data_IF_045328929376
#
_entry.id   IF_045328929376
#
_cell.length_a   1.000
_cell.length_b   1.000
_cell.length_c   1.000
_cell.angle_alpha   90.00
_cell.angle_beta   90.00
_cell.angle_gamma   90.00
#
_symmetry.space_group_name_H-M   'P 1'
#
loop_
_entity.id
_entity.type
_entity.pdbx_description
1 polymer ?
#
# COMPACT_ATOMS: atom_id res chain seq x y z
N UNK A 1 -15.27 -17.60 -15.12
CA UNK A 1 -15.77 -17.94 -13.95
C UNK A 1 -14.57 -18.23 -12.88
N UNK A 2 -13.14 -17.30 -12.76
CA UNK A 2 -12.13 -17.14 -11.91
C UNK A 2 -12.57 -16.64 -10.29
N UNK A 3 -12.47 -18.26 -9.46
CA UNK A 3 -12.71 -18.52 -8.57
C UNK A 3 -11.72 -17.80 -7.66
N UNK A 4 -11.23 -16.65 -7.38
CA UNK A 4 -10.16 -16.16 -6.80
C UNK A 4 -10.62 -16.71 -4.98
N UNK A 5 -9.91 -17.47 -5.42
CA UNK A 5 -9.40 -18.16 -3.62
C UNK A 5 -8.29 -16.89 -3.32
N UNK A 6 -8.74 -16.18 -2.18
CA UNK A 6 -8.02 -15.43 -1.41
C UNK A 6 -6.47 -15.86 -1.86
N UNK A 7 -6.11 -14.51 -2.26
CA UNK A 7 -4.46 -15.11 -3.02
C UNK A 7 -3.63 -14.44 -1.17
N UNK A 8 -2.78 -15.44 -0.53
CA UNK A 8 -2.03 -15.22 0.29
C UNK A 8 -1.11 -14.28 0.01
N UNK A 9 -1.17 -13.94 0.95
CA UNK A 9 0.42 -12.39 1.04
C UNK A 9 0.82 -13.97 1.18
N UNK A 10 2.20 -13.82 0.15
CA UNK A 10 3.43 -14.15 -0.56
C UNK A 10 4.80 -13.34 -0.36
N UNK A 11 4.67 -11.94 -0.47
CA UNK A 11 6.02 -10.87 -0.55
C UNK A 11 5.73 -9.43 0.25
N UNK A 12 6.20 -9.67 1.50
CA UNK A 12 6.55 -8.38 2.03
C UNK A 12 7.35 -7.28 1.76
N UNK A 13 7.12 -5.79 1.12
CA UNK A 13 8.13 -4.95 0.67
C UNK A 13 8.26 -4.47 2.17
N UNK A 14 9.57 -4.16 2.71
CA UNK A 14 10.03 -3.14 3.61
C UNK A 14 10.39 -2.06 3.63
N UNK A 15 10.02 -0.93 3.67
CA UNK A 15 10.78 0.18 2.43
C UNK A 15 10.24 1.50 3.76
N UNK A 16 12.09 2.61 4.15
CA UNK A 16 11.81 3.18 4.80
C UNK A 16 12.90 4.52 4.28
N UNK A 17 12.72 5.16 3.53
CA UNK A 17 13.23 5.88 3.14
C UNK A 17 14.51 6.86 3.67
N UNK A 18 14.95 6.95 5.30
CA UNK A 18 15.54 7.23 6.26
C UNK A 18 16.65 5.78 6.24
N UNK A 19 16.53 4.87 5.84
CA UNK A 19 17.17 3.54 5.86
C UNK A 19 16.41 2.93 6.87
N UNK A 20 17.41 1.44 7.03
CA UNK A 20 16.64 0.76 7.86
C UNK A 20 18.01 0.63 8.78
N UNK A 21 18.01 0.47 10.01
CA UNK A 21 19.02 1.01 10.74
C UNK A 21 20.02 -0.82 11.21
N UNK A 22 21.34 -1.01 11.31
CA UNK A 22 21.56 -2.40 11.43
C UNK A 22 20.42 -3.43 12.23
N UNK A 23 20.04 -3.04 13.53
CA UNK A 23 18.95 -3.44 14.34
C UNK A 23 17.69 -3.63 14.26
N UNK A 24 17.35 -2.40 12.94
CA UNK A 24 15.47 -2.86 12.19
C UNK A 24 15.77 -3.82 11.29
N UNK A 25 16.89 -3.99 10.39
CA UNK A 25 17.38 -5.06 9.62
C UNK A 25 17.31 -6.60 10.23
N UNK A 26 17.97 -6.57 11.44
CA UNK A 26 18.09 -7.87 11.91
C UNK A 26 16.92 -8.80 12.52
N UNK A 27 15.90 -7.32 13.35
CA UNK A 27 14.61 -7.82 13.31
C UNK A 27 13.98 -8.32 12.29
N UNK A 28 13.81 -7.90 11.27
CA UNK A 28 13.32 -7.74 10.31
C UNK A 28 13.58 -9.80 9.51
N UNK A 29 14.69 -9.69 9.43
CA UNK A 29 15.35 -11.40 9.35
C UNK A 29 14.87 -12.10 10.14
N UNK A 30 14.97 -11.88 11.47
CA UNK A 30 14.88 -12.65 12.60
C UNK A 30 12.61 -12.57 13.16
N UNK A 31 11.94 -12.26 12.08
CA UNK A 31 10.81 -12.30 11.87
C UNK A 31 10.62 -13.71 11.42
N UNK A 32 9.27 -14.44 12.62
CA UNK A 32 8.79 -15.52 12.45
C UNK A 32 7.16 -15.68 12.82
N UNK A 33 6.89 -14.68 12.60
CA UNK A 33 5.51 -14.68 13.23
C UNK A 33 4.31 -12.84 13.15
N UNK A 34 3.34 -13.03 12.42
CA UNK A 34 2.59 -11.81 12.98
C UNK A 34 1.47 -11.95 12.97
N UNK A 35 0.62 -10.78 13.47
CA UNK A 35 -0.64 -10.77 14.62
C UNK A 35 -1.34 -11.45 13.42
N UNK A 36 -2.24 -12.12 13.13
CA UNK A 36 -3.67 -12.90 11.94
C UNK A 36 -4.85 -12.46 12.98
N UNK A 37 -5.75 -11.72 12.35
CA UNK A 37 -6.85 -12.07 12.57
C UNK A 37 -8.02 -12.95 12.06
N UNK A 38 -7.41 -13.98 11.47
CA UNK A 38 -7.86 -15.30 10.83
C UNK A 38 -7.19 -16.74 11.90
N UNK A 39 -6.09 -16.65 12.36
CA UNK A 39 -5.47 -17.32 13.04
C UNK A 39 -5.86 -17.45 14.90
N UNK A 40 -7.19 -17.11 14.69
CA UNK A 40 -8.12 -16.66 16.13
C UNK A 40 -9.29 -17.67 15.62
N UNK A 41 -8.79 -18.64 16.36
CA UNK A 41 -9.90 -19.95 15.76
C UNK A 41 -11.19 -19.69 16.65
N UNK A 42 -12.27 -20.06 15.85
CA UNK A 42 -13.71 -19.94 16.55
C UNK A 42 -14.21 -19.51 18.13
N UNK A 43 -13.26 -20.10 19.13
CA UNK A 43 -13.67 -20.09 19.86
C UNK A 43 -12.18 -18.86 20.88
N UNK A 44 -11.53 -18.68 20.32
CA UNK A 44 -10.33 -17.12 21.07
C UNK A 44 -11.78 -16.76 22.01
N UNK A 45 -10.90 -16.71 23.22
CA UNK A 45 -12.04 -15.82 24.21
C UNK A 45 -11.32 -14.50 23.70
N UNK A 46 -12.23 -12.96 24.00
CA UNK A 46 -11.77 -11.57 23.70
C UNK A 46 -10.74 -10.27 24.28
N UNK A 47 -10.16 -11.59 23.54
CA UNK A 47 -8.58 -10.38 23.39
C UNK A 47 -7.34 -11.48 23.49
N UNK A 48 -6.95 -12.51 22.76
CA UNK A 48 -6.04 -13.59 22.13
C UNK A 48 -5.56 -13.25 20.68
N UNK A 49 -5.03 -12.00 20.36
CA UNK A 49 -4.95 -11.70 19.01
C UNK A 49 -3.64 -12.94 18.93
N UNK A 50 -4.61 -13.87 18.08
CA UNK A 50 -3.78 -15.10 17.57
C UNK A 50 -2.62 -14.84 16.43
N UNK A 51 -1.57 -15.27 17.00
CA UNK A 51 -0.03 -15.45 16.00
C UNK A 51 0.09 -16.38 15.14
N UNK A 52 0.12 -16.16 13.46
CA UNK A 52 0.12 -16.65 12.64
C UNK A 52 1.84 -16.91 12.49
N UNK A 53 2.57 -18.43 12.34
CA UNK A 53 3.97 -18.36 12.48
C UNK A 53 3.66 -18.20 10.78
N UNK A 54 5.37 -17.67 10.76
CA UNK A 54 5.83 -17.24 9.34
C UNK A 54 7.24 -18.19 9.05
N UNK A 55 6.77 -18.57 7.52
CA UNK A 55 8.31 -19.32 7.27
C UNK A 55 8.51 -18.19 5.99
N UNK A 56 9.35 -17.28 6.59
CA UNK A 56 9.90 -15.74 5.45
C UNK A 56 11.25 -16.59 4.92
N UNK A 57 11.69 -16.31 3.61
CA UNK A 57 12.39 -16.40 3.21
C UNK A 57 13.30 -15.07 3.03
N UNK A 58 14.35 -14.67 3.49
CA UNK A 58 14.77 -12.83 2.45
C UNK A 58 15.12 -12.97 1.31
N UNK A 59 14.31 -12.44 0.51
CA UNK A 59 14.06 -12.54 -1.01
C UNK A 59 15.23 -11.54 -1.18
N UNK A 60 15.51 -10.09 -0.64
CA UNK A 60 16.32 -9.34 -1.49
C UNK A 60 16.33 -8.34 -0.19
N UNK A 61 18.27 -7.56 0.56
CA UNK A 61 17.41 -6.31 1.15
C UNK A 61 19.01 -5.05 0.39
N UNK A 62 18.53 -3.86 0.62
CA UNK A 62 19.53 -3.11 -0.10
C UNK A 62 18.37 -1.66 0.01
N UNK A 63 19.79 -0.81 -1.36
CA UNK A 63 18.90 0.56 -1.61
C UNK A 63 17.80 -0.22 -2.47
N UNK A 64 16.99 1.22 -2.81
CA UNK A 64 15.86 0.78 -3.56
C UNK A 64 16.52 0.22 -5.56
N UNK A 65 17.81 0.93 -5.60
CA UNK A 65 17.71 0.67 -6.69
C UNK A 65 18.39 -0.87 -7.16
N UNK A 66 19.29 -1.19 -6.09
CA UNK A 66 19.63 -2.73 -5.58
C UNK A 66 18.29 -3.50 -5.77
N UNK A 67 17.39 -3.29 -5.10
CA UNK A 67 16.55 -4.00 -4.87
C UNK A 67 15.55 -4.11 -6.33
N UNK A 68 15.31 -3.08 -7.05
CA UNK A 68 14.80 -3.05 -8.43
C UNK A 68 15.46 -4.19 -9.29
N UNK A 69 16.57 -3.87 -9.13
CA UNK A 69 17.52 -4.72 -10.36
C UNK A 69 17.49 -6.36 -9.65
N UNK A 70 17.64 -6.96 -8.72
CA UNK A 70 17.05 -8.31 -7.84
C UNK A 70 15.93 -8.28 -7.81
N UNK A 71 14.87 -7.79 -8.07
CA UNK A 71 13.40 -8.43 -7.91
C UNK A 71 13.01 -7.84 -9.18
N UNK A 72 13.54 -7.63 -10.50
CA UNK A 72 13.39 -7.31 -12.06
C UNK A 72 12.33 -8.62 -12.25
N UNK A 73 12.56 -9.50 -12.23
CA UNK A 73 12.15 -11.04 -12.49
C UNK A 73 10.79 -11.32 -11.74
N UNK A 74 10.42 -10.24 -10.65
CA UNK A 74 9.19 -10.79 -9.72
C UNK A 74 8.31 -9.19 -10.33
N UNK A 75 7.32 -9.57 -10.95
CA UNK A 75 6.27 -8.44 -11.75
C UNK A 75 5.56 -7.66 -11.24
N UNK A 76 4.96 -8.71 -9.80
CA UNK A 76 4.26 -7.58 -8.52
C UNK A 76 5.30 -6.68 -8.28
N UNK A 77 6.28 -6.64 -7.92
CA UNK A 77 7.78 -6.24 -7.17
C UNK A 77 8.30 -5.05 -8.02
N UNK A 78 8.13 -5.59 -9.17
CA UNK A 78 8.74 -4.44 -10.12
C UNK A 78 7.86 -3.31 -10.63
N UNK A 79 6.73 -3.62 -10.72
CA UNK A 79 5.97 -2.38 -10.93
C UNK A 79 5.73 -1.56 -9.60
N UNK A 80 5.64 -2.11 -8.31
CA UNK A 80 5.62 -1.55 -6.86
C UNK A 80 6.81 -0.20 -6.87
N UNK A 81 7.96 -0.91 -7.27
CA UNK A 81 9.43 0.08 -7.06
C UNK A 81 10.10 0.43 -8.18
N UNK A 82 9.09 0.35 -9.64
CA UNK A 82 9.45 0.24 -10.79
C UNK A 82 9.57 2.30 -10.70
N UNK A 83 9.98 2.37 -12.46
CA UNK A 83 10.06 3.71 -12.17
C UNK A 83 9.16 4.29 -13.82
N UNK A 84 8.40 5.52 -13.64
CA UNK A 84 7.36 5.50 -14.85
C UNK A 84 6.81 6.76 -14.53
N UNK A 85 5.61 7.29 -15.50
CA UNK A 85 4.95 7.82 -15.60
C UNK A 85 3.49 7.85 -15.09
N UNK A 86 3.03 6.54 -15.26
CA UNK A 86 1.70 6.61 -14.96
C UNK A 86 1.72 5.53 -13.80
N UNK A 87 0.47 5.65 -12.81
CA UNK A 87 0.66 4.96 -11.44
C UNK A 87 -0.96 4.53 -11.16
N UNK A 88 -1.00 3.48 -10.53
CA UNK A 88 -2.44 3.47 -10.58
C UNK A 88 -2.43 2.57 -8.85
N UNK A 89 -3.67 2.97 -8.74
CA UNK A 89 -3.68 2.02 -6.93
C UNK A 89 -4.03 0.54 -7.06
N UNK A 90 -3.14 -0.26 -6.48
CA UNK A 90 -2.72 -1.64 -6.03
C UNK A 90 -3.52 -1.53 -4.90
N UNK A 91 -3.25 -0.99 -3.77
CA UNK A 91 -4.39 -1.33 -2.77
C UNK A 91 -5.66 -0.37 -2.95
N UNK A 92 -6.26 -0.09 -2.08
CA UNK A 92 -7.37 0.68 -1.95
C UNK A 92 -6.51 1.94 -1.10
N UNK A 93 -7.01 3.20 -1.82
CA UNK A 93 -6.49 4.56 -1.86
C UNK A 93 -7.92 5.28 0.06
N UNK A 94 -7.24 5.76 0.56
CA UNK A 94 -8.34 5.56 1.78
C UNK A 94 -8.31 7.04 2.22
N UNK A 95 -9.32 8.41 2.32
CA UNK A 95 -9.17 9.82 2.23
C UNK A 95 -8.49 9.59 3.72
N UNK A 96 -7.75 10.57 4.18
CA UNK A 96 -7.11 10.64 5.51
C UNK A 96 -8.04 11.47 6.02
N UNK A 97 -8.69 12.51 5.58
CA UNK A 97 -9.09 13.70 6.02
C UNK A 97 -10.73 13.70 5.39
N UNK A 98 -11.45 14.41 6.04
CA UNK A 98 -13.06 14.54 5.80
C UNK A 98 -13.17 15.21 4.52
N UNK A 99 -13.93 14.45 3.60
CA UNK A 99 -14.21 15.28 2.28
C UNK A 99 -15.37 16.25 2.40
N UNK A 100 -14.85 17.35 1.33
CA UNK A 100 -16.17 18.72 1.36
C UNK A 100 -16.62 18.46 -0.20
N UNK A 101 -17.68 19.01 -0.44
CA UNK A 101 -18.50 18.99 -1.53
C UNK A 101 -17.43 19.87 -2.43
N UNK A 102 -17.03 20.93 -2.29
CA UNK A 102 -16.24 21.82 -2.99
C UNK A 102 -14.53 22.08 -2.58
N UNK A 103 -14.24 21.63 -2.03
CA UNK A 103 -12.67 21.63 -1.15
C UNK A 103 -12.50 20.20 -0.45
N UNK A 104 -11.34 20.04 -0.57
CA UNK A 104 -10.70 18.68 0.05
C UNK A 104 -11.59 17.50 -0.39
N UNK A 105 -11.54 17.52 -1.91
CA UNK A 105 -11.83 16.57 -2.73
C UNK A 105 -10.91 15.60 -2.59
N UNK A 106 -11.21 14.33 -3.63
CA UNK A 106 -10.26 13.00 -3.24
C UNK A 106 -8.92 13.30 -4.12
N UNK A 107 -9.26 14.61 -5.28
CA UNK A 107 -7.86 15.09 -5.61
C UNK A 107 -7.05 15.87 -4.87
N UNK A 108 -7.95 16.77 -4.27
CA UNK A 108 -7.09 17.85 -2.98
C UNK A 108 -6.14 17.32 -2.51
N UNK A 109 -6.63 15.84 -1.54
CA UNK A 109 -6.46 14.92 -0.54
C UNK A 109 -4.80 14.32 -1.16
N UNK A 110 -5.18 13.72 -2.42
CA UNK A 110 -4.28 12.91 -3.41
C UNK A 110 -3.01 14.06 -3.74
N UNK A 111 -3.46 15.20 -3.60
CA UNK A 111 -2.09 16.58 -4.42
C UNK A 111 -1.61 16.91 -2.91
N UNK A 112 -2.22 17.12 -1.82
CA UNK A 112 -1.62 17.23 -0.57
C UNK A 112 -0.92 15.99 -0.53
N UNK A 113 -1.18 14.90 -0.22
CA UNK A 113 -0.19 13.87 0.06
C UNK A 113 1.07 13.78 -0.85
N UNK A 114 1.03 14.22 -2.20
CA UNK A 114 2.24 14.20 -3.16
C UNK A 114 2.53 15.27 -2.56
N UNK A 115 2.50 16.36 -2.33
CA UNK A 115 3.00 17.69 -1.62
C UNK A 115 4.10 17.48 -0.51
N UNK A 116 3.37 16.77 0.49
CA UNK A 116 3.91 16.01 1.88
C UNK A 116 5.55 15.44 1.45
N UNK A 117 5.81 14.67 0.64
CA UNK A 117 6.49 13.80 -0.38
C UNK A 117 7.68 14.65 -0.37
N UNK A 118 8.95 14.84 -0.37
CA UNK A 118 9.88 15.83 -0.85
C UNK A 118 10.34 15.18 -2.25
N UNK A 119 10.48 13.84 -2.16
CA UNK A 119 10.60 13.35 -4.10
C UNK A 119 9.73 13.70 -4.56
N UNK A 120 8.05 13.92 -4.31
CA UNK A 120 7.05 14.15 -5.37
C UNK A 120 6.65 15.27 -5.61
N UNK A 121 6.84 16.28 -4.74
CA UNK A 121 6.52 17.52 -4.23
C UNK A 121 6.52 18.59 -5.46
N UNK A 122 7.99 18.67 -6.52
CA UNK A 122 8.09 19.29 -7.50
C UNK A 122 7.78 18.70 -9.00
N UNK A 123 7.05 17.35 -8.98
CA UNK A 123 6.83 17.11 -10.00
C UNK A 123 5.00 17.22 -10.72
N UNK A 124 4.80 17.71 -11.01
CA UNK A 124 3.36 17.97 -11.61
C UNK A 124 2.87 16.60 -12.02
N UNK A 125 1.77 16.36 -11.52
CA UNK A 125 0.80 14.86 -11.70
C UNK A 125 -0.66 16.02 -11.87
N UNK A 126 -1.21 14.76 -12.93
CA UNK A 126 -3.24 14.80 -13.26
C UNK A 126 -3.35 13.46 -12.09
N UNK A 127 -4.60 13.62 -11.58
CA UNK A 127 -4.93 13.04 -10.89
C UNK A 127 -6.60 12.93 -11.22
N UNK A 128 -6.70 11.38 -11.60
CA UNK A 128 -7.91 10.78 -12.08
C UNK A 128 -8.51 9.84 -11.08
N UNK A 129 -9.70 10.02 -10.61
CA UNK A 129 -10.55 9.14 -9.47
C UNK A 129 -11.65 8.04 -10.80
N UNK A 130 -10.76 6.81 -10.76
CA UNK A 130 -11.19 6.16 -11.49
C UNK A 130 -13.04 6.00 -11.15
N UNK A 131 -13.95 4.90 -12.01
CA UNK A 131 -15.04 4.71 -11.89
C UNK A 131 -15.72 3.81 -10.86
N UNK A 132 -16.68 4.11 -10.51
CA UNK A 132 -16.71 2.52 -9.37
C UNK A 132 -16.90 1.14 -9.43
N UNK A 133 -16.94 0.88 -11.10
CA UNK A 133 -16.54 -0.06 -11.43
C UNK A 133 -15.52 -1.03 -11.21
N UNK A 134 -14.45 0.26 -11.57
CA UNK A 134 -13.22 -0.40 -11.74
C UNK A 134 -12.80 -0.90 -9.98
N UNK A 135 -13.22 0.00 -9.17
CA UNK A 135 -12.94 -0.16 -7.64
C UNK A 135 -13.53 -2.01 -7.10
N UNK A 136 -14.65 -2.25 -8.10
CA UNK A 136 -15.00 -3.45 -7.41
C UNK A 136 -13.98 -4.75 -8.46
N UNK A 137 -13.92 -4.06 -9.60
CA UNK A 137 -12.44 -5.00 -10.57
C UNK A 137 -11.58 -4.99 -9.76
N UNK A 138 -11.15 -4.23 -9.11
CA UNK A 138 -9.93 -4.44 -7.91
C UNK A 138 -10.10 -4.82 -6.64
N UNK A 139 -11.66 -5.34 -6.61
CA UNK A 139 -11.91 -6.24 -5.51
C UNK A 139 -11.79 -5.16 -4.14
N UNK A 140 -11.29 -3.94 -3.87
CA UNK A 140 -11.06 -3.65 -3.15
C UNK A 140 -12.13 -3.34 -1.84
N UNK A 141 -13.19 -4.33 -1.87
CA UNK A 141 -14.30 -4.86 -0.63
C UNK A 141 -13.31 -5.92 0.24
N UNK A 142 -12.65 -6.40 -0.12
CA UNK A 142 -11.76 -7.14 0.67
C UNK A 142 -10.82 -6.71 1.46
N UNK A 143 -10.00 -5.52 1.38
CA UNK A 143 -9.04 -4.98 2.06
C UNK A 143 -9.95 -4.40 3.40
N UNK A 144 -9.28 -4.96 4.71
CA UNK A 144 -9.48 -4.07 6.28
C UNK A 144 -9.32 -2.88 5.97
N UNK A 145 -10.11 -2.05 6.34
CA UNK A 145 -9.85 -0.48 5.73
C UNK A 145 -10.51 0.06 7.48
N UNK A 146 -10.74 -0.48 7.74
CA UNK A 146 -10.88 -0.21 9.59
C UNK A 146 -9.96 -0.65 10.90
N UNK A 147 -9.25 0.13 11.77
CA UNK A 147 -9.10 -0.60 12.42
C UNK A 147 -10.32 -0.62 13.64
N UNK A 148 -9.37 -2.39 14.04
CA UNK A 148 -10.79 -2.51 15.74
C UNK A 148 -9.94 -1.62 16.95
N UNK A 149 -10.89 -1.10 17.80
CA UNK A 149 -10.73 -0.52 18.92
C UNK A 149 -9.91 0.76 19.41
N UNK A 150 -10.19 1.51 19.58
CA UNK A 150 -9.51 2.70 20.47
C UNK A 150 -8.67 3.49 19.78
N UNK A 151 -7.95 2.84 18.23
CA UNK A 151 -7.42 3.78 17.30
C UNK A 151 -8.15 5.31 16.56
N UNK A 152 -7.25 5.93 15.74
CA UNK A 152 -8.01 7.19 14.99
C UNK A 152 -8.49 6.53 13.81
N UNK A 153 -9.79 6.45 13.87
CA UNK A 153 -9.94 5.77 12.44
C UNK A 153 -10.26 6.72 11.17
N UNK A 154 -10.46 6.68 9.89
CA UNK A 154 -10.34 7.81 9.03
C UNK A 154 -12.10 8.41 8.77
N UNK A 155 -12.18 9.46 8.56
CA UNK A 155 -13.65 10.02 8.06
C UNK A 155 -14.45 8.85 7.72
N UNK A 156 -13.77 8.48 6.29
CA UNK A 156 -14.69 7.55 5.43
C UNK A 156 -13.75 6.02 5.49
N UNK A 157 -14.64 5.23 4.93
CA UNK A 157 -13.79 3.77 4.68
C UNK A 157 -14.03 3.35 3.07
N UNK A 158 -14.75 4.60 2.40
CA UNK A 158 -14.81 4.25 0.98
C UNK A 158 -13.41 3.92 0.88
N UNK A 159 -13.26 2.67 -0.11
CA UNK A 159 -12.16 2.94 -0.89
C UNK A 159 -12.20 3.79 -2.78
N UNK A 160 -11.17 3.87 -2.59
CA UNK A 160 -11.06 5.03 -4.00
C UNK A 160 -10.00 4.05 -4.71
N UNK A 161 -10.07 3.95 -6.19
CA UNK A 161 -8.66 3.95 -7.44
C UNK A 161 -8.45 4.89 -8.09
N UNK A 162 -7.38 5.26 -8.14
CA UNK A 162 -6.79 6.55 -8.38
C UNK A 162 -5.88 6.19 -9.45
N UNK A 163 -5.54 6.92 -10.23
CA UNK A 163 -4.58 6.59 -11.26
C UNK A 163 -3.89 8.09 -11.30
N UNK A 164 -2.45 7.95 -11.64
CA UNK A 164 -1.64 9.39 -11.28
C UNK A 164 -0.96 9.14 -12.32
N UNK A 165 -1.01 10.55 -13.27
CA UNK A 165 0.02 10.68 -14.42
C UNK A 165 1.27 11.80 -14.37
N UNK A 166 2.30 11.22 -13.83
CA UNK A 166 3.54 12.40 -13.29
C UNK A 166 4.16 12.94 -15.02
N UNK A 167 4.25 13.94 -15.17
CA UNK A 167 5.04 15.02 -16.05
C UNK A 167 6.10 14.05 -16.58
N UNK A 168 7.28 13.92 -15.53
CA UNK A 168 8.16 12.94 -15.59
C UNK A 168 8.28 11.56 -14.72
N UNK A 169 8.96 10.86 -15.45
CA UNK A 169 9.44 9.63 -14.71
C UNK A 169 9.40 9.90 -13.07
N UNK A 170 8.72 9.04 -12.18
CA UNK A 170 8.70 8.91 -10.76
C UNK A 170 9.60 7.36 -10.04
N UNK A 171 10.01 7.36 -9.02
CA UNK A 171 10.55 6.12 -8.77
C UNK A 171 9.35 5.75 -7.40
N UNK A 172 8.77 4.91 -7.34
CA UNK A 172 8.15 4.36 -6.32
C UNK A 172 8.65 3.18 -5.19
N UNK A 173 8.88 2.89 -4.33
CA UNK A 173 7.47 2.99 -3.90
C UNK A 173 6.41 4.06 -3.69
N UNK A 174 5.11 3.88 -4.16
CA UNK A 174 4.54 5.57 -3.73
C UNK A 174 3.08 4.63 -3.19
N UNK A 175 2.76 5.18 -1.84
CA UNK A 175 1.54 5.14 -1.06
C UNK A 175 1.36 6.19 -0.55
N UNK A 176 0.21 6.44 -0.35
CA UNK A 176 -0.99 7.45 -0.10
C UNK A 176 -2.34 7.06 0.75
N UNK A 177 -2.90 8.25 1.77
CA UNK A 177 -3.78 8.82 2.21
C UNK A 177 -3.40 7.63 3.79
N UNK A 178 -4.91 7.29 4.17
CA UNK A 178 -4.88 6.98 5.17
C UNK A 178 -4.31 5.33 5.18
N UNK A 179 -3.64 4.40 5.92
CA UNK A 179 -3.20 3.23 6.67
C UNK A 179 -2.07 2.81 5.45
N UNK A 180 -1.49 4.08 4.59
CA UNK A 180 -0.39 3.79 3.67
C UNK A 180 0.32 2.96 4.23
N UNK A 181 1.06 3.16 5.18
CA UNK A 181 2.22 2.66 6.35
C UNK A 181 1.96 1.08 6.51
N UNK A 182 0.56 1.05 6.21
CA UNK A 182 0.22 -0.65 6.63
C UNK A 182 -0.13 -1.77 5.18
N UNK A 183 -0.16 -0.55 4.47
CA UNK A 183 -0.57 -1.53 3.14
C UNK A 183 -1.65 -1.27 2.20
N UNK A 184 -2.23 0.04 2.87
CA UNK A 184 -3.37 0.38 1.93
C UNK A 184 -2.79 1.70 1.28
N UNK A 185 -3.71 2.12 -0.31
CA UNK A 185 -3.14 3.19 -0.62
C UNK A 185 -2.22 2.95 -1.37
N UNK A 186 -1.56 1.78 -1.56
CA UNK A 186 -0.20 1.50 -2.81
C UNK A 186 -0.24 1.75 -3.86
N UNK A 187 0.16 2.08 -4.82
CA UNK A 187 0.53 2.52 -6.21
C UNK A 187 1.38 1.72 -6.87
N UNK A 188 1.50 1.24 -7.99
CA UNK A 188 1.82 0.40 -8.68
C UNK A 188 1.98 0.86 -10.42
N UNK A 189 3.30 0.70 -11.14
CA UNK A 189 3.13 0.90 -12.82
C UNK A 189 1.65 0.62 -13.57
N UNK A 190 1.21 1.48 -14.30
CA UNK A 190 -0.06 1.06 -14.99
C UNK A 190 0.94 0.65 -16.52
N UNK A 191 0.93 -0.78 -16.68
CA UNK A 191 0.65 -0.50 -18.27
C UNK A 191 -0.37 -0.23 -19.02
N UNK A 192 1.05 0.35 -20.22
CA UNK A 192 0.15 1.33 -21.23
C UNK A 192 -0.62 0.09 -22.21
#
# INVERSE_FOLDING_TARGET
EDDVAERPIDHVLVYAPGMLSARAQRVIEQLRWIRSATASGRHSERGDEARARLTSTLAAMGTLSELRTALRTNPSAARIIGVGTRWISYTPFVAPRHLKKHKHTITDQVRAELNARPELRDVPATIEVCPRVDVNHAKFQFFARRRRHGKPRPPTTQPWRIRITFSRPVAGPISLGYGSHFGLGLFRLEEG
#
